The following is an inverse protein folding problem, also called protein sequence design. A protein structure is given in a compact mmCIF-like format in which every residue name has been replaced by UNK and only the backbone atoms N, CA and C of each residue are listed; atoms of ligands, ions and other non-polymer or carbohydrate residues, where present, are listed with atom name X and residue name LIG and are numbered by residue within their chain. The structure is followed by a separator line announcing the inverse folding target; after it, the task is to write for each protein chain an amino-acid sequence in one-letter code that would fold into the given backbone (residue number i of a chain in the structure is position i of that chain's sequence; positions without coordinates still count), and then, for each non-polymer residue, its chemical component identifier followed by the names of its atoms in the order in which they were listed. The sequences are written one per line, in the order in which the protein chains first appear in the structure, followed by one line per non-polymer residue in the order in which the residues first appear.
data_IF_923343276531
#
_entry.id   IF_923343276531
#
_cell.length_a   1.000
_cell.length_b   1.000
_cell.length_c   1.000
_cell.angle_alpha   90.00
_cell.angle_beta   90.00
_cell.angle_gamma   90.00
#
_symmetry.space_group_name_H-M   'P 1'
#
loop_
_entity.id
_entity.type
_entity.pdbx_description
1 polymer ?
#
# COMPACT_ATOMS: atom_id res chain seq x y z
N UNK A 1 -5.10 10.60 -9.76
CA UNK A 1 -4.35 10.15 -8.34
C UNK A 1 -2.98 9.60 -8.75
N UNK A 2 -2.21 9.73 -7.89
CA UNK A 2 -0.38 9.21 -7.87
C UNK A 2 -0.86 7.60 -8.38
N UNK A 3 0.22 7.14 -8.79
CA UNK A 3 0.65 5.74 -9.34
C UNK A 3 1.63 4.80 -8.61
N UNK A 4 1.20 4.23 -7.63
CA UNK A 4 2.90 3.60 -7.45
C UNK A 4 3.55 3.05 -8.41
N UNK A 5 4.87 3.50 -8.23
CA UNK A 5 6.22 2.70 -8.36
C UNK A 5 6.70 1.53 -7.55
N UNK A 6 6.53 1.81 -6.37
CA UNK A 6 7.43 0.84 -5.60
C UNK A 6 6.66 0.42 -4.50
N UNK A 7 7.10 -0.79 -3.82
CA UNK A 7 6.08 -1.07 -2.43
C UNK A 7 7.16 -2.18 -1.89
N UNK A 8 7.34 -1.81 -0.46
CA UNK A 8 8.55 -3.00 0.13
C UNK A 8 8.47 -3.20 1.90
N UNK A 9 8.59 -4.06 2.53
CA UNK A 9 8.36 -3.91 3.55
C UNK A 9 9.22 -3.19 4.59
N UNK A 10 8.87 -2.21 5.50
CA UNK A 10 8.87 -1.84 6.49
C UNK A 10 10.25 -2.38 7.02
N UNK A 11 11.81 -1.61 7.38
CA UNK A 11 12.83 -2.52 8.04
C UNK A 11 12.72 -2.79 9.93
N UNK A 12 11.81 -1.99 10.48
CA UNK A 12 11.21 -2.32 11.42
C UNK A 12 10.42 -3.25 12.18
N UNK A 13 8.84 -2.65 11.08
CA UNK A 13 7.80 -3.27 11.40
C UNK A 13 7.13 -4.26 10.22
N UNK A 14 7.13 -5.82 10.91
CA UNK A 14 7.06 -6.55 9.92
C UNK A 14 5.53 -6.48 9.54
N UNK A 15 5.25 -7.01 8.48
CA UNK A 15 3.59 -6.64 7.39
C UNK A 15 2.89 -5.29 7.49
N UNK A 16 4.10 -3.99 7.78
CA UNK A 16 3.99 -2.71 7.43
C UNK A 16 4.86 -2.96 6.06
N UNK A 17 4.07 -2.10 5.13
CA UNK A 17 5.12 -1.43 3.78
C UNK A 17 5.00 -0.36 3.60
N UNK A 18 6.07 0.14 2.86
CA UNK A 18 6.03 1.75 2.61
C UNK A 18 5.87 1.75 1.23
N UNK A 19 4.80 2.65 0.73
CA UNK A 19 3.91 2.34 -0.95
C UNK A 19 4.73 3.86 -1.79
N UNK A 20 5.51 3.64 -2.10
CA UNK A 20 6.19 4.95 -3.00
C UNK A 20 5.68 5.27 -4.19
N UNK A 21 4.68 6.72 -4.37
CA UNK A 21 3.96 7.27 -4.97
C UNK A 21 5.00 7.78 -6.71
N UNK A 22 4.49 7.92 -7.12
CA UNK A 22 5.07 8.60 -8.69
C UNK A 22 5.12 10.07 -8.30
N UNK A 23 4.66 11.21 -7.57
CA UNK A 23 4.57 12.38 -7.07
C UNK A 23 5.85 12.22 -5.83
N UNK A 24 6.47 11.19 -5.82
CA UNK A 24 7.62 11.51 -4.82
C UNK A 24 7.08 11.52 -3.08
N UNK A 25 5.78 10.91 -3.08
CA UNK A 25 5.04 10.78 -1.40
C UNK A 25 5.18 9.48 -1.10
N UNK A 26 5.09 9.01 -0.07
CA UNK A 26 5.57 7.84 0.34
C UNK A 26 4.24 7.68 1.53
N UNK A 27 3.79 6.39 1.81
CA UNK A 27 2.62 5.91 2.50
C UNK A 27 2.78 5.00 3.12
N UNK A 28 2.83 4.61 4.59
CA UNK A 28 2.55 3.60 4.95
C UNK A 28 0.90 2.44 4.55
N UNK A 29 1.18 1.16 4.36
CA UNK A 29 0.02 0.71 3.86
C UNK A 29 0.61 -1.10 4.74
N UNK A 30 -0.92 -1.90 4.82
CA UNK A 30 -0.79 -3.20 5.35
C UNK A 30 -1.27 -4.25 4.45
N UNK A 31 -0.63 -5.42 3.76
CA UNK A 31 -1.09 -6.12 2.68
C UNK A 31 -3.18 -6.44 3.08
N UNK A 32 -3.75 -6.28 1.91
CA UNK A 32 -5.22 -6.50 2.15
C UNK A 32 -5.31 -8.02 2.69
N UNK A 33 -5.88 -8.49 3.13
CA UNK A 33 -6.23 -9.64 3.35
C UNK A 33 -7.74 -10.18 2.90
N UNK A 34 -8.28 -8.70 2.40
CA UNK A 34 -10.07 -9.47 1.66
C UNK A 34 -9.72 -8.41 0.30
N UNK A 35 -9.32 -9.06 -0.59
CA UNK A 35 -8.96 -8.23 -1.71
C UNK A 35 -10.40 -7.33 -2.55
N UNK A 36 -10.45 -5.48 -2.49
CA UNK A 36 -11.16 -5.30 -3.10
C UNK A 36 -12.37 -4.76 -1.99
N UNK A 37 -11.91 -5.03 -0.37
CA UNK A 37 -13.00 -4.86 0.73
C UNK A 37 -12.18 -3.30 1.26
N UNK A 38 -13.19 -2.34 1.29
CA UNK A 38 -12.37 -1.15 2.44
C UNK A 38 -13.38 -1.08 3.97
N UNK A 39 -12.87 -0.36 4.99
CA UNK A 39 -13.49 -1.12 6.25
C UNK A 39 -14.04 0.19 6.14
N UNK A 40 -13.27 1.52 6.25
CA UNK A 40 -13.62 3.16 6.82
C UNK A 40 -13.30 3.78 5.28
N UNK A 41 -13.21 3.54 4.30
CA UNK A 41 -12.86 4.34 2.79
C UNK A 41 -11.35 4.40 2.71
N UNK A 42 -10.65 3.93 3.49
CA UNK A 42 -9.22 4.25 2.97
C UNK A 42 -9.03 3.48 1.54
N UNK A 43 -7.51 4.20 1.49
CA UNK A 43 -6.89 3.76 -0.19
C UNK A 43 -6.55 2.53 -0.22
N UNK A 44 -6.68 1.82 -1.57
CA UNK A 44 -6.48 0.30 -1.82
C UNK A 44 -5.54 0.84 -3.19
N UNK A 45 -4.03 0.01 -2.37
CA UNK A 45 -2.99 0.07 -3.51
C UNK A 45 -2.58 -1.08 -4.20
N UNK A 46 -2.50 -1.37 -5.41
CA UNK A 46 -2.32 -2.30 -6.44
C UNK A 46 -0.92 -2.76 -6.66
N UNK A 47 -0.11 -3.20 -6.38
CA UNK A 47 1.40 -3.62 -6.78
C UNK A 47 1.71 -5.32 -7.29
N UNK A 48 1.81 -5.72 -7.99
CA UNK A 48 2.46 -6.79 -8.14
C UNK A 48 1.62 -7.53 -8.60
N UNK A 49 0.71 -7.66 -8.18
CA UNK A 49 -0.87 -8.52 -8.01
C UNK A 49 -1.32 -8.56 -6.45
N UNK A 50 -0.53 -7.58 -5.73
CA UNK A 50 -1.12 -7.95 -4.05
C UNK A 50 -1.77 -6.63 -4.06
N UNK A 51 -2.52 -6.66 -2.87
CA UNK A 51 -3.64 -5.20 -2.61
C UNK A 51 -3.01 -4.94 -1.39
N UNK A 52 -2.71 -3.57 -1.28
CA UNK A 52 -2.47 -2.80 0.29
C UNK A 52 -3.52 -1.88 0.53
N UNK A 53 -3.59 -1.72 1.47
CA UNK A 53 -4.31 -0.86 2.26
C UNK A 53 -3.38 -0.18 3.35
N UNK A 54 -3.86 1.64 2.60
CA UNK A 54 -3.19 2.65 3.65
C UNK A 54 -3.56 2.42 5.04
#
# INVERSE_FOLDING_TARGET
MSEVVNVYEHEKYKNVYIVELDDGSTRLATKNLAPGFRVYGERLFKWRGEEYRE
#
